data_IF_267202572075
#
_entry.id   IF_267202572075
#
_cell.length_a   1.000
_cell.length_b   1.000
_cell.length_c   1.000
_cell.angle_alpha   90.00
_cell.angle_beta   90.00
_cell.angle_gamma   90.00
#
_symmetry.space_group_name_H-M   'P 1'
#
loop_
_entity.id
_entity.type
_entity.pdbx_description
1 polymer ?
#
# COMPACT_ATOMS: atom_id res chain seq x y z
N UNK A 1 21.62 6.71 2.46
CA UNK A 1 20.74 7.43 1.75
C UNK A 1 21.16 6.88 0.35
N UNK A 2 20.56 5.46 -0.03
CA UNK A 2 21.68 4.63 -1.01
C UNK A 2 20.91 3.82 -2.42
N UNK A 3 19.75 4.57 -2.07
CA UNK A 3 18.76 4.03 -3.66
C UNK A 3 18.27 4.90 -4.08
N UNK A 4 17.83 6.04 -3.57
CA UNK A 4 17.15 7.07 -4.33
C UNK A 4 18.63 8.56 -4.60
N UNK A 5 19.12 8.41 -5.64
CA UNK A 5 19.84 9.76 -6.24
C UNK A 5 19.56 9.34 -7.61
N UNK A 6 18.71 10.42 -8.11
CA UNK A 6 18.86 10.89 -9.56
C UNK A 6 19.41 11.89 -10.14
N UNK A 7 20.36 11.58 -10.89
CA UNK A 7 21.23 12.63 -11.43
C UNK A 7 20.97 13.64 -12.45
N UNK A 8 20.70 14.77 -12.17
CA UNK A 8 20.09 15.83 -13.25
C UNK A 8 20.80 15.94 -14.38
N UNK A 9 20.96 15.17 -15.48
CA UNK A 9 21.04 15.43 -17.00
C UNK A 9 20.93 16.84 -17.08
N UNK A 10 21.76 17.86 -17.34
CA UNK A 10 22.02 19.27 -18.27
C UNK A 10 21.26 19.74 -19.33
N UNK A 11 20.28 20.43 -19.70
CA UNK A 11 19.99 20.65 -20.91
C UNK A 11 19.64 21.94 -20.68
N UNK A 12 20.76 22.91 -22.00
CA UNK A 12 21.16 23.94 -22.13
C UNK A 12 19.40 24.42 -23.20
N UNK A 13 18.71 25.46 -22.49
CA UNK A 13 18.26 26.85 -22.96
C UNK A 13 18.02 28.14 -23.17
N UNK A 14 18.28 27.98 -24.56
CA UNK A 14 19.23 29.55 -24.89
C UNK A 14 18.05 31.05 -24.16
N UNK A 15 18.29 32.10 -23.51
CA UNK A 15 17.71 33.42 -22.87
C UNK A 15 16.85 33.60 -24.54
N UNK A 16 15.72 34.31 -24.29
CA UNK A 16 15.15 35.25 -24.93
C UNK A 16 14.82 35.98 -24.58
N UNK A 17 15.31 37.24 -24.55
CA UNK A 17 15.04 38.46 -23.58
C UNK A 17 13.96 39.27 -24.53
N UNK A 18 12.83 39.47 -24.03
CA UNK A 18 11.84 40.73 -24.05
C UNK A 18 11.73 41.51 -23.25
N UNK A 19 12.09 42.96 -23.70
CA UNK A 19 11.88 43.98 -23.05
C UNK A 19 10.45 44.64 -23.00
N UNK A 20 10.27 45.76 -21.51
CA UNK A 20 9.37 46.74 -21.95
C UNK A 20 7.90 46.51 -20.98
N UNK A 21 7.61 46.81 -20.09
CA UNK A 21 7.91 48.19 -20.00
C UNK A 21 7.00 48.59 -17.91
N UNK A 22 7.09 49.92 -17.72
CA UNK A 22 6.82 50.55 -16.15
C UNK A 22 5.76 50.65 -16.33
N UNK A 23 4.27 50.46 -15.41
CA UNK A 23 2.88 51.21 -15.75
C UNK A 23 2.66 50.75 -13.75
N UNK A 24 2.17 52.08 -13.61
CA UNK A 24 1.90 52.32 -11.74
C UNK A 24 0.46 52.17 -11.73
N UNK A 25 0.06 51.23 -10.68
CA UNK A 25 -1.23 52.20 -9.67
C UNK A 25 -2.42 51.38 -10.18
N UNK A 26 -2.99 50.20 -10.01
CA UNK A 26 -4.62 50.72 -8.84
C UNK A 26 -4.89 49.44 -8.12
N UNK A 27 -5.26 49.84 -7.11
CA UNK A 27 -5.34 48.64 -6.43
C UNK A 27 -6.83 48.00 -6.02
N UNK A 28 -7.44 46.86 -7.07
CA UNK A 28 -8.39 46.41 -6.91
C UNK A 28 -8.74 45.57 -5.44
N UNK A 29 -9.60 45.87 -4.78
CA UNK A 29 -10.57 45.05 -3.77
C UNK A 29 -11.26 44.10 -4.65
N UNK A 30 -10.42 42.60 -4.54
CA UNK A 30 -11.51 41.67 -5.00
C UNK A 30 -12.70 41.44 -3.92
N UNK A 31 -13.64 42.14 -4.47
CA UNK A 31 -15.00 40.83 -3.94
C UNK A 31 -15.30 39.71 -3.96
N UNK A 32 -15.28 39.03 -3.45
CA UNK A 32 -15.87 37.58 -3.26
C UNK A 32 -17.29 37.58 -3.53
N UNK A 33 -17.45 37.20 -4.78
CA UNK A 33 -18.84 36.82 -5.05
C UNK A 33 -19.15 35.27 -4.33
N UNK A 34 -20.20 35.66 -3.23
CA UNK A 34 -20.75 34.75 -2.24
C UNK A 34 -21.70 34.11 -3.74
N UNK A 35 -21.21 33.01 -4.68
CA UNK A 35 -22.53 32.29 -5.51
C UNK A 35 -23.39 32.13 -4.64
N UNK A 36 -24.96 31.90 -5.21
CA UNK A 36 -25.52 31.57 -3.86
C UNK A 36 -25.47 29.71 -4.07
N UNK A 37 -25.84 29.32 -2.85
CA UNK A 37 -25.61 27.77 -2.43
C UNK A 37 -26.82 26.97 -3.29
N UNK A 38 -26.33 25.94 -3.82
CA UNK A 38 -27.62 25.07 -4.85
C UNK A 38 -28.67 24.57 -4.02
N UNK A 39 -29.72 25.21 -4.26
CA UNK A 39 -31.05 24.56 -3.61
C UNK A 39 -31.71 23.89 -4.30
N UNK A 40 -31.55 23.58 -5.54
CA UNK A 40 -31.91 23.33 -6.29
C UNK A 40 -31.77 21.71 -6.76
N UNK A 41 -30.87 20.94 -6.03
CA UNK A 41 -30.48 19.57 -6.52
C UNK A 41 -31.53 18.79 -5.39
N UNK A 42 -31.20 19.61 -4.21
CA UNK A 42 -32.34 18.84 -2.82
C UNK A 42 -33.47 18.82 -3.56
N UNK A 43 -34.23 19.95 -3.37
CA UNK A 43 -35.37 20.43 -4.23
C UNK A 43 -35.76 19.04 -5.30
N UNK A 44 -34.99 19.04 -6.32
CA UNK A 44 -35.42 17.63 -6.84
C UNK A 44 -35.77 16.26 -6.26
N UNK A 45 -35.15 16.44 -5.43
CA UNK A 45 -34.83 14.86 -4.72
C UNK A 45 -35.85 15.34 -3.89
N UNK A 46 -36.44 16.08 -3.14
CA UNK A 46 -37.52 16.41 -2.09
C UNK A 46 -38.86 15.90 -2.99
N UNK A 47 -38.92 16.31 -4.06
CA UNK A 47 -40.44 16.67 -4.83
C UNK A 47 -40.37 15.02 -4.98
N UNK A 48 -39.06 13.98 -5.94
CA UNK A 48 -39.29 12.79 -6.23
C UNK A 48 -39.69 12.29 -4.88
N UNK A 49 -39.52 12.47 -4.12
CA UNK A 49 -39.86 11.87 -1.98
C UNK A 49 -41.69 11.87 -2.18
N UNK A 50 -41.70 13.42 -2.12
CA UNK A 50 -43.13 13.79 -2.18
C UNK A 50 -44.30 12.46 -3.02
N UNK A 51 -43.43 12.85 -4.50
CA UNK A 51 -44.77 11.90 -5.38
C UNK A 51 -44.78 11.04 -5.26
N UNK A 52 -43.66 9.81 -4.57
CA UNK A 52 -43.94 8.33 -4.19
C UNK A 52 -44.88 7.97 -3.31
N UNK A 53 -44.31 8.99 -2.08
CA UNK A 53 -45.27 9.50 -0.52
C UNK A 53 -46.66 9.21 -1.31
N UNK A 54 -47.15 10.00 -1.96
CA UNK A 54 -48.58 10.44 -2.92
C UNK A 54 -49.37 9.24 -3.39
N UNK A 55 -48.04 8.56 -4.24
CA UNK A 55 -48.40 7.56 -5.01
C UNK A 55 -49.00 6.42 -4.27
N UNK A 56 -48.18 6.07 -2.89
CA UNK A 56 -48.57 5.26 -2.33
C UNK A 56 -49.34 5.54 -1.00
N UNK A 57 -49.81 6.54 -0.84
CA UNK A 57 -50.95 7.29 -0.11
C UNK A 57 -50.54 7.23 1.49
N UNK A 58 -49.01 7.37 1.70
CA UNK A 58 -48.28 7.53 2.43
C UNK A 58 -47.99 8.91 3.24
N UNK A 59 -48.10 9.23 4.46
CA UNK A 59 -47.11 10.49 4.94
C UNK A 59 -45.83 10.14 4.88
N UNK A 60 -45.18 11.51 4.56
CA UNK A 60 -43.86 11.21 4.33
C UNK A 60 -42.85 10.87 5.50
N UNK A 61 -43.29 11.04 6.84
CA UNK A 61 -42.80 10.53 7.90
C UNK A 61 -43.04 8.82 7.84
N UNK A 62 -44.14 8.32 8.19
CA UNK A 62 -44.70 6.67 7.47
C UNK A 62 -43.76 6.00 6.42
N UNK A 63 -43.34 6.30 5.14
CA UNK A 63 -42.57 5.95 4.47
C UNK A 63 -40.93 6.09 4.89
N UNK A 64 -41.03 6.63 5.28
CA UNK A 64 -39.23 7.19 6.44
C UNK A 64 -39.05 5.87 7.34
N UNK A 65 -39.94 5.48 7.87
CA UNK A 65 -40.45 4.59 8.93
C UNK A 65 -40.32 3.05 8.64
N UNK A 66 -41.41 2.83 7.78
CA UNK A 66 -41.55 1.92 6.45
C UNK A 66 -39.87 1.23 6.04
N UNK A 67 -39.59 2.25 5.38
CA UNK A 67 -38.29 1.74 5.02
C UNK A 67 -37.02 1.22 5.84
N UNK A 68 -37.08 1.99 6.98
CA UNK A 68 -36.54 1.54 8.20
C UNK A 68 -36.61 0.63 8.70
N UNK A 69 -37.82 0.00 9.17
CA UNK A 69 -38.28 -1.41 9.55
C UNK A 69 -38.14 -2.75 8.59
N UNK A 70 -38.74 -2.22 7.08
CA UNK A 70 -37.67 -3.30 6.15
C UNK A 70 -36.48 -3.40 6.27
N UNK A 71 -35.54 -1.83 6.23
CA UNK A 71 -33.99 -2.39 6.30
C UNK A 71 -34.07 -3.10 7.78
N UNK A 72 -34.67 -3.13 8.64
CA UNK A 72 -34.35 -4.06 10.34
C UNK A 72 -34.81 -5.52 9.69
N UNK A 73 -35.35 -5.51 9.25
CA UNK A 73 -35.97 -6.95 8.80
C UNK A 73 -35.21 -7.56 8.12
N UNK A 74 -34.41 -7.14 6.73
CA UNK A 74 -33.47 -7.81 6.01
C UNK A 74 -32.23 -7.66 6.57
N UNK A 75 -31.76 -6.98 7.73
CA UNK A 75 -30.51 -7.33 8.57
C UNK A 75 -30.94 -8.57 9.34
N UNK A 76 -31.82 -8.52 10.14
CA UNK A 76 -32.40 -9.50 10.74
C UNK A 76 -32.28 -11.20 10.06
N UNK A 77 -32.85 -10.97 8.65
CA UNK A 77 -32.97 -12.35 7.89
C UNK A 77 -31.65 -12.75 7.27
N UNK A 78 -30.40 -11.62 7.10
CA UNK A 78 -29.30 -12.06 7.32
C UNK A 78 -28.38 -12.65 7.89
N UNK A 79 -28.85 -11.70 9.42
CA UNK A 79 -28.22 -12.76 10.76
C UNK A 79 -28.70 -14.02 10.72
N UNK A 80 -29.77 -14.04 10.76
CA UNK A 80 -30.34 -15.61 10.50
C UNK A 80 -30.00 -16.41 9.85
N UNK A 81 -30.06 -16.14 8.90
CA UNK A 81 -29.05 -17.15 7.68
C UNK A 81 -28.14 -17.38 7.68
N UNK A 82 -27.24 -16.71 7.75
CA UNK A 82 -25.50 -17.05 8.47
C UNK A 82 -25.57 -17.73 9.73
N UNK A 83 -26.61 -17.41 10.85
CA UNK A 83 -26.42 -18.37 11.78
C UNK A 83 -26.80 -19.98 11.38
N UNK A 84 -27.68 -20.29 10.50
CA UNK A 84 -27.66 -21.87 9.94
C UNK A 84 -26.87 -22.45 9.57
N UNK A 85 -25.91 -21.49 8.56
CA UNK A 85 -24.99 -21.96 7.82
C UNK A 85 -23.47 -22.90 8.69
N UNK A 86 -23.59 -22.71 10.11
CA UNK A 86 -22.06 -23.12 11.26
C UNK A 86 -22.59 -24.28 11.87
N UNK A 87 -23.76 -25.10 11.89
CA UNK A 87 -24.28 -26.09 12.89
C UNK A 87 -24.84 -27.10 11.79
N UNK A 88 -23.49 -27.72 11.52
CA UNK A 88 -23.96 -29.48 10.50
C UNK A 88 -22.05 -29.46 10.26
N UNK A 89 -21.34 -30.20 10.24
CA UNK A 89 -20.77 -30.88 9.33
C UNK A 89 -21.12 -32.63 8.96
N UNK A 90 -21.66 -32.52 8.15
CA UNK A 90 -22.20 -34.28 7.24
C UNK A 90 -21.25 -34.31 6.23
N UNK A 91 -20.49 -35.42 5.89
CA UNK A 91 -19.49 -36.02 5.36
C UNK A 91 -20.78 -37.08 4.60
N UNK A 92 -20.64 -36.79 3.19
CA UNK A 92 -20.95 -37.96 2.25
C UNK A 92 -20.31 -37.81 1.04
N UNK A 93 -19.84 -39.41 0.98
CA UNK A 93 -19.58 -39.68 0.03
C UNK A 93 -19.99 -39.41 -1.62
N UNK A 94 -19.77 -39.22 -2.78
CA UNK A 94 -20.30 -39.57 -3.99
C UNK A 94 -19.28 -39.86 -5.12
N UNK A 95 -18.90 -40.90 -5.35
CA UNK A 95 -17.94 -41.26 -6.28
C UNK A 95 -18.57 -40.84 -7.91
N UNK A 96 -17.86 -40.10 -9.24
CA UNK A 96 -18.14 -39.71 -10.47
C UNK A 96 -18.79 -40.36 -11.33
N UNK A 97 -19.67 -40.61 -11.97
CA UNK A 97 -20.00 -40.34 -13.59
C UNK A 97 -21.16 -39.64 -14.21
N UNK A 98 -20.43 -39.44 -15.55
CA UNK A 98 -21.59 -38.78 -16.09
C UNK A 98 -22.23 -37.51 -16.23
N UNK A 99 -21.53 -36.59 -16.19
CA UNK A 99 -22.70 -35.68 -17.27
C UNK A 99 -21.31 -35.35 -18.29
N UNK A 100 -20.84 -35.36 -19.47
CA UNK A 100 -20.08 -34.96 -20.33
C UNK A 100 -21.12 -33.71 -21.58
N UNK A 101 -20.58 -33.09 -21.63
CA UNK A 101 -20.74 -31.74 -22.72
C UNK A 101 -22.04 -30.27 -22.28
N UNK A 102 -21.24 -29.42 -22.29
CA UNK A 102 -21.07 -28.16 -22.54
C UNK A 102 -20.20 -27.51 -23.04
N UNK A 103 -19.82 -26.89 -24.13
CA UNK A 103 -19.02 -26.10 -24.85
C UNK A 103 -17.83 -25.59 -24.05
N UNK A 104 -16.74 -25.64 -24.37
CA UNK A 104 -15.23 -24.96 -24.42
C UNK A 104 -15.39 -23.71 -24.50
N UNK A 105 -15.16 -22.49 -23.75
CA UNK A 105 -14.07 -21.23 -24.22
C UNK A 105 -13.10 -21.24 -23.23
N UNK A 106 -11.27 -21.71 -23.95
CA UNK A 106 -10.68 -21.56 -23.31
C UNK A 106 -10.36 -20.22 -22.10
N UNK A 107 -10.26 -20.61 -20.98
CA UNK A 107 -8.96 -20.51 -20.15
C UNK A 107 -8.91 -21.64 -19.12
N UNK A 108 -7.98 -22.48 -19.02
CA UNK A 108 -7.35 -23.11 -18.56
C UNK A 108 -6.67 -21.97 -16.80
N UNK A 109 -8.01 -21.81 -15.96
CA UNK A 109 -7.71 -21.45 -14.46
C UNK A 109 -6.54 -22.23 -14.07
N UNK A 110 -5.48 -22.24 -14.53
CA UNK A 110 -4.11 -22.60 -13.49
C UNK A 110 -4.45 -22.14 -11.44
N UNK A 111 -4.50 -23.47 -11.17
CA UNK A 111 -5.01 -23.29 -9.57
C UNK A 111 -4.21 -22.22 -9.48
N UNK A 112 -4.67 -21.30 -8.70
CA UNK A 112 -4.13 -20.21 -7.84
C UNK A 112 -3.94 -20.59 -7.19
N UNK A 113 -2.23 -20.41 -6.68
CA UNK A 113 -1.58 -20.87 -5.60
C UNK A 113 -2.19 -20.12 -4.56
N UNK A 114 -2.86 -20.74 -3.48
CA UNK A 114 -3.30 -20.11 -2.50
C UNK A 114 -2.62 -18.50 -1.36
N UNK A 115 -1.74 -18.13 -2.26
CA UNK A 115 -0.70 -16.84 -1.87
C UNK A 115 -1.30 -15.88 -1.53
N UNK A 116 -1.15 -15.00 -0.80
CA UNK A 116 -2.05 -13.94 -0.56
C UNK A 116 -0.92 -13.32 -1.09
N UNK A 117 -0.16 -13.23 -1.89
CA UNK A 117 1.03 -12.49 -2.07
C UNK A 117 0.39 -12.31 -4.01
N UNK A 118 0.47 -11.34 -4.43
CA UNK A 118 0.29 -11.22 -5.95
C UNK A 118 1.62 -11.94 -6.55
N UNK A 119 1.68 -12.38 -7.55
CA UNK A 119 2.88 -13.09 -8.00
C UNK A 119 3.87 -12.19 -9.05
N UNK A 120 5.03 -11.80 -9.46
CA UNK A 120 5.50 -10.86 -10.14
C UNK A 120 5.10 -10.96 -11.40
N UNK A 121 5.14 -12.13 -12.34
CA UNK A 121 4.73 -12.63 -13.29
C UNK A 121 3.07 -11.81 -13.72
N UNK A 122 2.40 -11.31 -12.65
CA UNK A 122 0.98 -11.00 -12.93
C UNK A 122 1.01 -9.69 -13.12
N UNK A 123 2.47 -8.97 -12.92
CA UNK A 123 2.89 -7.26 -13.05
C UNK A 123 3.51 -6.71 -14.12
N UNK A 124 4.74 -7.75 -14.23
CA UNK A 124 5.36 -7.80 -14.85
C UNK A 124 5.60 -9.22 -16.26
N UNK A 125 5.78 -8.94 -17.34
CA UNK A 125 5.85 -9.74 -18.41
C UNK A 125 7.51 -10.48 -17.82
N UNK A 126 7.82 -11.37 -16.91
CA UNK A 126 9.33 -11.93 -16.31
C UNK A 126 9.69 -12.46 -17.70
N UNK A 127 8.82 -13.62 -18.60
CA UNK A 127 9.49 -14.69 -19.58
C UNK A 127 10.21 -13.29 -20.79
N UNK A 128 9.35 -12.40 -21.14
CA UNK A 128 9.91 -11.49 -22.00
C UNK A 128 10.87 -10.67 -21.58
N UNK A 129 11.50 -10.47 -20.33
CA UNK A 129 12.36 -9.95 -19.72
C UNK A 129 13.08 -11.02 -19.59
N UNK A 130 13.17 -12.26 -19.20
CA UNK A 130 14.46 -13.25 -19.05
C UNK A 130 14.55 -13.80 -20.85
N UNK A 131 14.04 -13.66 -21.81
CA UNK A 131 14.27 -14.00 -23.39
C UNK A 131 15.32 -12.88 -23.99
N UNK A 132 15.18 -11.94 -23.22
CA UNK A 132 16.04 -10.36 -23.58
C UNK A 132 17.42 -10.62 -23.21
N UNK A 133 18.21 -10.17 -23.59
CA UNK A 133 19.31 -9.66 -23.00
C UNK A 133 19.19 -8.16 -21.99
N UNK A 134 18.65 -7.78 -20.75
CA UNK A 134 18.36 -6.67 -20.07
C UNK A 134 18.97 -6.92 -18.95
N UNK A 135 20.03 -5.72 -18.66
CA UNK A 135 20.39 -5.32 -17.33
C UNK A 135 19.82 -5.23 -16.45
N UNK A 136 20.22 -5.45 -14.84
CA UNK A 136 19.86 -4.96 -13.95
C UNK A 136 18.88 -3.99 -13.63
N UNK A 137 19.65 -2.74 -14.03
CA UNK A 137 19.50 -1.30 -14.18
C UNK A 137 18.29 -0.96 -15.41
N UNK A 138 18.39 -1.73 -16.13
CA UNK A 138 17.19 -1.31 -17.82
C UNK A 138 15.56 -1.90 -16.82
N UNK A 139 15.95 -3.19 -15.91
CA UNK A 139 14.50 -3.85 -15.33
C UNK A 139 14.71 -2.70 -14.32
N UNK A 140 15.20 -2.55 -13.26
CA UNK A 140 15.00 -1.40 -12.57
C UNK A 140 14.25 -0.28 -12.83
N UNK A 141 14.63 0.47 -14.25
CA UNK A 141 14.34 1.49 -14.84
C UNK A 141 13.06 1.78 -15.58
N UNK A 142 12.20 0.23 -15.95
CA UNK A 142 10.94 -0.67 -16.72
C UNK A 142 10.26 -0.54 -15.21
N UNK A 143 10.35 -1.04 -14.27
CA UNK A 143 9.61 -1.19 -13.07
C UNK A 143 9.61 0.08 -12.36
N UNK A 144 10.13 0.69 -12.61
CA UNK A 144 10.01 2.62 -11.91
C UNK A 144 9.11 3.24 -12.75
N UNK A 145 9.40 3.02 -13.95
CA UNK A 145 8.36 3.69 -15.45
C UNK A 145 7.04 3.31 -15.38
N UNK A 146 7.28 1.21 -15.02
CA UNK A 146 5.61 0.96 -15.32
C UNK A 146 4.87 1.45 -13.85
N UNK A 147 5.42 1.70 -12.50
CA UNK A 147 4.22 2.02 -11.64
C UNK A 147 4.31 3.96 -11.59
N UNK A 148 5.30 4.53 -12.04
CA UNK A 148 5.16 5.92 -12.78
C UNK A 148 4.01 6.48 -13.92
N UNK A 149 3.83 5.16 -14.98
CA UNK A 149 2.68 5.62 -15.87
C UNK A 149 1.24 5.49 -15.11
N UNK A 150 1.42 4.10 -14.56
CA UNK A 150 0.53 3.57 -13.62
C UNK A 150 -0.30 5.11 -12.61
N UNK A 151 0.42 5.65 -12.24
CA UNK A 151 0.71 6.68 -11.34
C UNK A 151 -0.14 7.83 -12.24
N UNK A 152 0.55 8.17 -13.63
CA UNK A 152 -0.11 9.12 -14.03
C UNK A 152 -1.40 10.04 -15.10
N UNK A 153 -2.21 10.08 -13.87
CA UNK A 153 -3.73 10.52 -14.10
C UNK A 153 -4.41 10.98 -12.42
N UNK A 154 -4.07 10.48 -11.44
CA UNK A 154 -4.42 10.68 -10.27
C UNK A 154 -2.94 10.60 -9.17
N UNK A 155 -2.09 10.02 -9.30
CA UNK A 155 -0.81 10.09 -8.87
C UNK A 155 -0.74 9.23 -7.17
N UNK A 156 -1.57 8.42 -6.87
CA UNK A 156 -1.84 7.89 -5.67
C UNK A 156 -1.88 6.46 -6.03
N UNK A 157 -1.53 5.75 -5.09
CA UNK A 157 -1.17 4.45 -4.65
C UNK A 157 -0.40 3.60 -4.54
N UNK A 158 0.90 3.80 -5.25
CA UNK A 158 2.20 3.00 -5.46
C UNK A 158 3.61 3.55 -4.62
N UNK A 159 4.24 2.72 -4.50
CA UNK A 159 5.42 3.22 -4.07
C UNK A 159 6.23 2.15 -5.16
N UNK A 160 7.59 2.58 -5.10
CA UNK A 160 8.31 0.77 -5.91
C UNK A 160 10.22 1.40 -5.89
N UNK A 161 10.90 0.75 -5.64
CA UNK A 161 12.60 0.36 -5.81
C UNK A 161 12.72 -0.77 -6.50
N UNK A 162 13.97 -1.06 -6.57
CA UNK A 162 15.46 -2.33 -6.46
C UNK A 162 15.96 -2.41 -5.41
N UNK A 163 16.35 -2.98 -5.08
CA UNK A 163 16.72 -3.18 -4.02
C UNK A 163 17.92 -4.45 -4.25
N UNK A 164 19.19 -4.29 -3.93
CA UNK A 164 20.33 -5.74 -4.23
C UNK A 164 19.72 -6.17 -3.12
N UNK A 165 20.58 -7.72 -3.58
CA UNK A 165 19.76 -9.06 -3.20
C UNK A 165 20.84 -9.08 -1.86
N UNK A 166 22.09 -8.37 -1.57
CA UNK A 166 23.47 -8.40 -0.35
C UNK A 166 21.86 -7.41 0.61
N UNK A 167 21.74 -6.20 0.31
CA UNK A 167 20.59 -5.32 1.40
C UNK A 167 19.52 -6.42 1.45
N UNK A 168 18.38 -6.82 0.60
CA UNK A 168 17.61 -8.23 1.00
C UNK A 168 17.62 -8.82 1.73
N UNK A 169 18.49 -9.95 1.72
CA UNK A 169 19.15 -11.07 2.48
C UNK A 169 19.17 -10.51 4.05
N UNK A 170 20.33 -9.27 4.25
CA UNK A 170 20.38 -8.66 5.83
C UNK A 170 18.86 -8.55 6.27
N UNK A 171 18.21 -7.43 5.59
CA UNK A 171 16.87 -7.02 5.86
C UNK A 171 15.60 -8.37 6.37
N UNK A 172 16.00 -9.50 5.47
CA UNK A 172 15.52 -10.79 5.86
C UNK A 172 15.77 -11.43 6.50
N UNK A 173 17.29 -11.56 7.09
CA UNK A 173 17.77 -12.08 8.25
C UNK A 173 17.27 -11.69 9.78
N UNK A 174 17.55 -9.74 9.59
CA UNK A 174 17.01 -9.27 10.50
C UNK A 174 15.42 -9.37 10.82
N UNK A 175 14.66 -8.94 9.82
CA UNK A 175 13.38 -9.11 9.36
C UNK A 175 12.69 -10.37 10.69
N UNK A 176 13.80 -11.56 10.65
CA UNK A 176 13.03 -13.23 10.89
C UNK A 176 13.36 -13.12 12.29
N UNK A 177 14.49 -12.13 12.90
CA UNK A 177 14.49 -12.16 13.87
C UNK A 177 13.94 -11.23 14.78
N UNK A 178 13.40 -10.01 14.26
CA UNK A 178 12.89 -9.06 14.67
C UNK A 178 11.36 -8.81 14.25
N UNK A 179 10.42 -9.39 13.81
CA UNK A 179 9.36 -9.25 12.59
C UNK A 179 8.42 -8.06 12.73
N UNK A 180 8.51 -7.84 14.23
CA UNK A 180 7.67 -6.44 14.54
C UNK A 180 8.02 -5.04 15.53
N UNK A 181 7.68 -4.06 14.47
CA UNK A 181 8.71 -2.71 15.08
C UNK A 181 7.31 -1.74 15.35
N UNK A 182 7.82 -0.44 15.42
CA UNK A 182 6.79 0.76 15.30
C UNK A 182 7.85 2.01 15.12
N UNK A 183 7.45 2.66 13.55
CA UNK A 183 7.76 3.79 13.11
C UNK A 183 6.92 4.73 13.46
N UNK A 184 7.34 6.18 13.63
CA UNK A 184 7.01 7.35 13.98
C UNK A 184 7.49 8.01 12.35
N UNK A 185 6.29 8.67 12.10
CA UNK A 185 6.00 9.81 11.07
C UNK A 185 5.89 10.86 11.32
N UNK A 186 6.42 12.04 11.05
CA UNK A 186 5.76 13.73 11.49
C UNK A 186 4.41 14.06 10.75
N UNK A 187 3.72 14.80 11.39
CA UNK A 187 2.44 15.23 10.98
C UNK A 187 2.85 16.57 11.14
N UNK A 188 3.10 16.99 9.76
CA UNK A 188 3.08 18.54 9.23
C UNK A 188 2.43 19.75 10.12
N UNK A 189 2.31 20.47 10.83
CA UNK A 189 0.38 21.14 10.83
C UNK A 189 0.38 20.93 12.30
N UNK A 190 0.30 19.84 12.84
CA UNK A 190 -0.36 19.80 14.14
C UNK A 190 0.76 19.41 15.04
N UNK A 191 1.07 20.81 15.84
CA UNK A 191 1.33 21.76 16.57
C UNK A 191 0.85 20.56 18.05
N UNK A 192 1.67 19.66 18.85
CA UNK A 192 0.82 19.14 20.07
C UNK A 192 0.98 19.73 20.98
N UNK A 193 0.13 20.21 21.75
CA UNK A 193 -0.14 21.21 23.02
C UNK A 193 0.83 20.40 24.30
N UNK A 194 2.01 20.07 24.44
CA UNK A 194 2.20 19.55 25.53
C UNK A 194 1.84 20.49 26.88
N UNK A 195 1.81 19.21 27.77
CA UNK A 195 0.79 20.30 28.77
C UNK A 195 1.69 21.04 30.17
N UNK A 196 3.32 20.90 29.50
CA UNK A 196 4.16 21.69 30.08
C UNK A 196 4.28 22.23 28.98
N UNK A 197 4.49 23.46 28.88
CA UNK A 197 5.10 24.60 28.49
C UNK A 197 6.64 24.90 27.48
N UNK A 198 6.70 24.16 26.96
CA UNK A 198 7.74 23.79 26.43
C UNK A 198 8.02 23.67 24.24
N UNK A 199 8.11 24.33 23.70
CA UNK A 199 8.61 24.42 22.38
C UNK A 199 7.94 23.41 21.24
N UNK A 200 6.95 24.03 20.53
CA UNK A 200 6.06 23.74 19.55
C UNK A 200 6.78 22.21 19.24
N UNK A 201 6.64 20.59 19.46
CA UNK A 201 6.65 19.50 19.20
C UNK A 201 6.41 19.38 18.11
N UNK A 202 6.52 18.64 16.81
CA UNK A 202 5.68 18.16 15.53
C UNK A 202 5.18 16.66 16.12
N UNK A 203 4.03 16.92 15.98
CA UNK A 203 3.14 15.68 16.57
C UNK A 203 4.01 14.55 15.60
N UNK A 204 3.88 13.38 15.88
CA UNK A 204 3.84 12.17 15.28
C UNK A 204 2.71 10.99 15.13
N UNK A 205 3.02 10.24 14.12
CA UNK A 205 1.97 8.99 14.13
C UNK A 205 2.67 7.86 14.47
N UNK A 206 2.06 6.65 15.13
CA UNK A 206 2.98 5.80 14.97
C UNK A 206 1.99 4.56 14.16
N UNK A 207 3.20 4.05 13.51
CA UNK A 207 2.72 2.88 12.43
C UNK A 207 3.47 1.71 13.08
N UNK A 208 2.44 0.71 13.06
CA UNK A 208 3.24 -0.90 13.50
C UNK A 208 3.01 -1.19 12.62
N UNK A 209 4.46 -1.72 12.31
CA UNK A 209 5.64 -2.38 11.20
C UNK A 209 5.36 -3.76 11.55
N UNK A 210 4.78 -4.80 10.27
CA UNK A 210 5.31 -6.38 10.70
C UNK A 210 5.48 -7.27 9.40
N UNK A 211 6.61 -8.00 9.89
CA UNK A 211 7.33 -8.63 8.46
C UNK A 211 6.44 -10.17 8.82
N UNK A 212 5.81 -10.43 7.46
CA UNK A 212 5.70 -11.80 6.81
C UNK A 212 6.66 -12.17 6.11
N UNK A 213 6.87 -13.88 5.74
CA UNK A 213 7.32 -14.32 4.99
C UNK A 213 6.88 -15.55 4.23
N UNK A 214 6.79 -15.83 2.97
CA UNK A 214 5.96 -16.29 2.17
C UNK A 214 6.84 -17.42 1.66
N UNK A 215 6.42 -18.57 1.01
CA UNK A 215 7.09 -19.68 0.10
C UNK A 215 8.22 -18.37 -0.78
N UNK A 216 9.45 -19.11 -1.40
CA UNK A 216 10.15 -18.73 -2.26
C UNK A 216 9.45 -19.14 -3.66
N UNK A 217 9.48 -18.21 -4.79
CA UNK A 217 8.55 -17.90 -5.63
C UNK A 217 9.50 -19.16 -6.94
N UNK A 218 8.76 -19.79 -7.72
CA UNK A 218 9.95 -20.73 -8.66
C UNK A 218 10.87 -19.43 -9.64
N UNK A 219 12.22 -20.05 -9.85
CA UNK A 219 12.57 -19.78 -10.45
C UNK A 219 12.61 -19.05 -11.71
N UNK A 220 12.66 -17.65 -12.77
CA UNK A 220 12.23 -17.38 -13.43
C UNK A 220 13.11 -18.06 -14.78
N UNK A 221 11.97 -18.47 -15.78
CA UNK A 221 12.46 -19.14 -16.98
C UNK A 221 12.01 -18.57 -18.21
N UNK A 222 13.00 -18.56 -19.28
CA UNK A 222 12.99 -17.27 -20.33
C UNK A 222 11.45 -18.29 -21.27
N UNK A 223 11.72 -19.87 -21.03
CA UNK A 223 10.53 -20.76 -21.59
C UNK A 223 9.73 -21.06 -20.59
N UNK A 224 8.60 -20.97 -21.09
CA UNK A 224 7.04 -21.16 -20.84
C UNK A 224 6.87 -22.39 -19.68
N UNK A 225 6.12 -22.11 -18.45
CA UNK A 225 6.11 -23.02 -17.58
C UNK A 225 6.32 -24.89 -18.19
N UNK A 226 7.28 -25.62 -18.50
CA UNK A 226 7.35 -26.95 -19.02
C UNK A 226 6.23 -27.52 -17.94
N UNK A 227 4.84 -28.02 -18.01
CA UNK A 227 4.53 -29.04 -17.45
C UNK A 227 4.86 -30.39 -16.90
N UNK A 228 6.05 -30.82 -17.97
CA UNK A 228 6.66 -31.99 -17.79
C UNK A 228 7.77 -31.74 -16.87
N UNK A 229 8.32 -30.62 -16.54
CA UNK A 229 9.62 -30.52 -15.97
C UNK A 229 9.59 -30.93 -14.39
N UNK A 230 10.37 -31.80 -14.22
CA UNK A 230 10.28 -32.23 -12.44
C UNK A 230 11.14 -30.89 -12.01
N UNK A 231 10.02 -30.62 -10.71
CA UNK A 231 10.61 -29.48 -9.76
C UNK A 231 12.79 -30.19 -9.57
N UNK A 232 13.16 -28.93 -9.47
CA UNK A 232 14.76 -29.32 -8.93
C UNK A 232 14.15 -29.33 -7.74
N UNK A 233 15.16 -30.60 -7.07
CA UNK A 233 15.85 -30.73 -5.56
C UNK A 233 15.73 -29.63 -4.70
N UNK A 234 14.79 -29.14 -4.00
CA UNK A 234 15.17 -27.64 -3.17
C UNK A 234 16.38 -26.88 -3.16
N UNK A 235 17.40 -27.24 -3.19
CA UNK A 235 18.63 -27.37 -2.51
C UNK A 235 19.49 -26.70 -3.39
N UNK A 236 19.12 -27.02 -4.45
CA UNK A 236 20.10 -26.31 -6.13
C UNK A 236 19.75 -24.93 -6.44
N UNK A 237 18.76 -24.53 -6.27
CA UNK A 237 18.37 -23.08 -7.26
C UNK A 237 17.31 -22.21 -6.14
N UNK A 238 17.62 -22.64 -4.30
CA UNK A 238 17.05 -20.90 -4.07
C UNK A 238 17.30 -19.98 -3.89
N UNK A 239 16.12 -19.66 -4.15
CA UNK A 239 15.88 -17.89 -3.91
C UNK A 239 15.58 -17.33 -2.56
N UNK A 240 15.63 -16.01 -2.45
CA UNK A 240 15.34 -15.92 -1.14
C UNK A 240 13.84 -15.83 -1.14
N UNK A 241 13.43 -16.06 0.07
CA UNK A 241 12.09 -15.95 0.61
C UNK A 241 11.29 -14.36 0.16
N UNK A 242 10.07 -14.84 -0.63
CA UNK A 242 9.16 -13.84 -0.76
C UNK A 242 8.98 -13.04 0.72
N UNK A 243 8.63 -11.85 1.31
CA UNK A 243 8.57 -11.31 2.65
C UNK A 243 7.61 -9.73 2.17
N UNK A 244 6.54 -9.65 2.83
CA UNK A 244 5.89 -8.55 3.07
C UNK A 244 6.12 -7.61 4.32
N UNK A 245 5.95 -6.37 4.08
CA UNK A 245 5.80 -5.71 5.42
C UNK A 245 4.57 -4.82 5.28
N UNK A 246 3.41 -4.66 6.29
CA UNK A 246 2.45 -4.68 6.82
C UNK A 246 2.50 -3.04 7.67
N UNK A 247 2.27 -1.94 6.90
CA UNK A 247 2.07 -0.95 8.11
C UNK A 247 0.67 -0.24 8.40
N UNK A 248 1.20 -0.76 9.81
CA UNK A 248 -0.70 -0.10 10.11
C UNK A 248 -1.08 0.83 11.43
N UNK A 249 -1.69 1.80 11.64
CA UNK A 249 -1.39 3.17 12.24
C UNK A 249 -2.14 2.56 13.53
N UNK A 250 -1.19 2.72 14.76
CA UNK A 250 -1.44 2.35 16.12
C UNK A 250 -2.89 2.38 16.37
N UNK A 251 -3.34 3.64 15.97
CA UNK A 251 -4.79 4.06 16.33
C UNK A 251 -5.99 3.40 15.43
N UNK A 252 -5.45 2.93 14.02
CA UNK A 252 -6.36 1.57 13.68
C UNK A 252 -6.86 0.18 14.45
N UNK A 253 -5.34 -0.03 14.67
CA UNK A 253 -5.00 -0.74 15.58
C UNK A 253 -6.08 -0.87 16.66
N UNK A 254 -5.90 -0.34 17.88
CA UNK A 254 -6.92 0.14 18.62
C UNK A 254 -8.47 -0.02 18.37
N UNK A 255 -8.41 0.50 17.29
CA UNK A 255 -10.11 0.71 16.36
C UNK A 255 -10.13 -0.51 16.15
N UNK A 256 -9.60 -1.54 16.07
CA UNK A 256 -9.98 -2.73 15.14
C UNK A 256 -9.16 -3.63 15.54
N UNK A 257 -8.31 -3.93 16.35
CA UNK A 257 -7.89 -5.11 16.63
C UNK A 257 -7.22 -5.84 15.50
N UNK A 258 -7.33 -7.30 15.64
CA UNK A 258 -7.35 -8.08 14.35
C UNK A 258 -7.73 -8.20 13.09
N UNK A 259 -8.85 -7.21 12.97
CA UNK A 259 -9.37 -6.52 11.90
C UNK A 259 -9.32 -4.66 11.15
N UNK A 260 -7.93 -4.44 12.00
CA UNK A 260 -7.06 -3.37 11.48
C UNK A 260 -6.34 -3.25 9.70
N UNK A 261 -6.86 -2.68 9.27
CA UNK A 261 -6.48 -2.84 8.11
C UNK A 261 -5.13 -1.56 7.76
N UNK A 262 -3.95 -2.22 7.41
CA UNK A 262 -2.76 -1.76 6.91
C UNK A 262 -2.68 -0.60 5.70
N UNK A 263 -2.24 0.30 6.42
CA UNK A 263 -2.19 1.49 5.11
C UNK A 263 -1.48 1.42 3.80
N UNK A 264 -0.18 0.78 4.11
CA UNK A 264 0.92 0.48 3.26
C UNK A 264 0.89 -0.81 3.80
N UNK A 265 1.60 -1.68 2.36
CA UNK A 265 1.74 -3.12 2.17
C UNK A 265 3.02 -2.95 1.39
N UNK A 266 4.30 -3.30 1.72
CA UNK A 266 5.66 -3.41 0.83
C UNK A 266 5.27 -5.06 0.89
N UNK A 267 6.12 -5.36 -0.62
CA UNK A 267 6.15 -6.63 -1.09
C UNK A 267 7.41 -6.70 -1.85
N UNK A 268 8.24 -7.52 -1.28
CA UNK A 268 9.25 -7.84 -1.98
C UNK A 268 9.40 -8.89 -3.14
N UNK A 269 9.46 -8.83 -4.37
CA UNK A 269 10.15 -9.98 -5.04
C UNK A 269 11.55 -10.51 -5.53
N UNK A 270 11.64 -11.48 -5.03
CA UNK A 270 13.44 -11.96 -5.04
C UNK A 270 13.21 -12.87 -6.39
N UNK A 271 12.65 -12.38 -7.75
CA UNK A 271 12.48 -13.43 -8.34
C UNK A 271 14.11 -12.90 -9.74
N UNK A 272 14.32 -11.99 -9.40
CA UNK A 272 15.48 -11.56 -10.56
C UNK A 272 16.87 -11.53 -9.26
N UNK A 273 16.93 -12.17 -8.15
CA UNK A 273 18.06 -12.31 -7.19
C UNK A 273 18.79 -12.86 -7.94
N UNK A 274 19.15 -14.04 -7.97
CA UNK A 274 20.26 -15.20 -8.37
C UNK A 274 20.84 -14.50 -10.27
N UNK A 275 19.79 -14.35 -10.90
CA UNK A 275 20.00 -13.52 -12.58
C UNK A 275 20.68 -11.96 -12.57
N UNK A 276 20.40 -11.50 -12.27
CA UNK A 276 20.67 -10.03 -11.99
C UNK A 276 20.57 -9.69 -11.10
N UNK A 277 20.84 -10.53 -9.30
CA UNK A 277 21.35 -9.63 -8.22
C UNK A 277 20.54 -8.46 -7.61
N UNK A 278 19.23 -8.34 -8.14
CA UNK A 278 18.23 -7.56 -7.31
C UNK A 278 17.22 -7.78 -7.55
N UNK A 279 16.32 -6.70 -6.25
CA UNK A 279 14.84 -7.85 -5.82
C UNK A 279 14.20 -6.54 -5.99
N UNK A 280 12.97 -6.98 -6.65
CA UNK A 280 11.95 -5.42 -6.60
C UNK A 280 10.87 -5.10 -5.85
N UNK A 281 11.01 -4.00 -5.04
CA UNK A 281 10.02 -3.81 -4.26
C UNK A 281 8.92 -3.36 -4.87
N UNK A 282 7.88 -3.16 -4.21
CA UNK A 282 6.28 -2.71 -4.68
C UNK A 282 5.66 -2.40 -3.10
N UNK A 283 5.55 -1.04 -2.90
CA UNK A 283 4.52 -0.65 -1.80
C UNK A 283 2.91 -0.67 -2.77
N UNK A 284 2.11 -0.82 -1.82
CA UNK A 284 0.54 -0.40 -2.36
C UNK A 284 -0.22 -0.09 -1.48
N UNK A 285 -0.21 1.08 -1.02
CA UNK A 285 -0.99 2.09 -0.55
C UNK A 285 -2.52 1.18 -0.39
N UNK A 286 -3.31 1.46 0.54
CA UNK A 286 -4.70 1.15 0.58
C UNK A 286 -5.63 2.23 0.02
N UNK A 287 -6.42 2.07 -0.67
CA UNK A 287 -7.52 2.98 -1.03
C UNK A 287 -8.80 2.59 0.20
N UNK A 288 -8.81 4.01 0.55
CA UNK A 288 -9.93 4.24 1.46
C UNK A 288 -11.41 3.84 0.99
N UNK A 289 -12.44 3.42 1.70
CA UNK A 289 -13.26 2.57 1.63
C UNK A 289 -14.35 3.28 0.89
N UNK A 290 -13.89 4.64 0.72
CA UNK A 290 -15.19 5.63 0.07
C UNK A 290 -14.91 5.17 -1.73
N UNK A 291 -13.62 4.96 -1.87
CA UNK A 291 -12.77 4.99 -2.99
C UNK A 291 -12.46 3.56 -3.79
N UNK A 292 -12.93 2.49 -2.85
CA UNK A 292 -13.24 0.70 -3.07
C UNK A 292 -14.69 0.70 -3.47
N UNK A 293 -15.50 1.09 -2.56
CA UNK A 293 -17.23 1.42 -3.37
C UNK A 293 -17.51 1.78 -4.77
N UNK A 294 -16.51 2.91 -4.76
CA UNK A 294 -17.09 3.50 -6.11
C UNK A 294 -16.63 2.66 -7.66
N UNK A 295 -18.45 2.29 -8.39
CA UNK A 295 -17.63 2.53 -9.94
C UNK A 295 -16.93 3.14 -10.87
N UNK A 296 -16.02 3.02 -11.15
CA UNK A 296 -14.96 3.39 -12.02
C UNK A 296 -15.87 4.29 -13.00
N UNK A 297 -16.43 5.50 -13.06
CA UNK A 297 -17.12 6.31 -13.59
C UNK A 297 -15.81 7.53 -14.38
N UNK A 298 -16.26 7.50 -15.60
CA UNK A 298 -15.30 8.63 -16.21
C UNK A 298 -15.69 10.11 -15.57
N UNK A 299 -15.19 10.81 -14.70
CA UNK A 299 -15.30 12.04 -14.25
C UNK A 299 -15.09 12.34 -13.01
N UNK A 300 -15.06 11.09 -12.33
CA UNK A 300 -15.16 10.95 -10.18
C UNK A 300 -13.75 11.26 -10.03
N UNK A 301 -13.59 12.13 -9.02
CA UNK A 301 -12.09 12.46 -8.50
C UNK A 301 -11.30 11.53 -7.69
N UNK A 302 -9.92 11.71 -8.26
CA UNK A 302 -9.50 10.73 -8.09
C UNK A 302 -9.20 9.99 -6.71
N UNK A 303 -8.71 8.73 -7.07
CA UNK A 303 -8.87 7.91 -5.70
C UNK A 303 -8.15 8.41 -4.30
N UNK A 304 -9.26 8.32 -2.89
CA UNK A 304 -8.83 8.70 -1.83
C UNK A 304 -7.75 7.33 -1.45
N UNK A 305 -6.82 7.71 -1.12
CA UNK A 305 -5.81 6.61 -0.56
C UNK A 305 -5.59 6.99 1.07
N UNK A 306 -5.70 5.98 1.85
CA UNK A 306 -5.65 6.43 3.65
C UNK A 306 -4.21 6.54 3.80
N UNK A 307 -3.35 6.77 2.63
CA UNK A 307 -1.92 7.38 2.99
C UNK A 307 -1.16 8.12 2.25
N UNK A 308 -0.57 9.09 2.13
CA UNK A 308 0.15 10.25 1.30
C UNK A 308 1.08 9.17 1.18
N UNK A 309 1.69 9.45 -0.31
CA UNK A 309 3.16 8.67 -0.86
C UNK A 309 4.42 9.36 -0.48
N UNK A 310 4.43 10.59 0.31
CA UNK A 310 5.49 11.14 0.69
C UNK A 310 5.43 10.27 2.21
N UNK A 311 4.44 10.15 3.50
CA UNK A 311 4.48 9.17 3.98
C UNK A 311 4.58 7.81 4.06
N UNK A 312 4.42 7.22 2.86
CA UNK A 312 4.38 5.74 2.44
C UNK A 312 6.27 5.94 1.96
N UNK A 313 6.82 6.61 1.50
CA UNK A 313 7.98 6.79 1.32
C UNK A 313 8.87 6.72 2.66
N UNK A 314 8.35 7.76 3.52
CA UNK A 314 8.78 7.49 5.03
C UNK A 314 9.07 6.46 5.86
N UNK A 315 7.88 5.38 5.86
CA UNK A 315 7.76 4.46 6.33
C UNK A 315 8.58 3.39 5.63
N UNK A 316 8.85 3.19 4.30
CA UNK A 316 10.06 2.38 3.52
C UNK A 316 11.44 2.85 3.66
N UNK A 317 11.38 4.30 4.16
CA UNK A 317 12.74 4.42 4.65
C UNK A 317 13.20 4.01 6.08
N UNK A 318 12.29 4.06 6.69
CA UNK A 318 12.00 3.38 8.34
C UNK A 318 12.33 1.77 8.14
N UNK A 319 11.87 1.16 7.07
CA UNK A 319 12.53 -0.18 6.94
C UNK A 319 13.73 -0.48 7.09
N UNK A 320 14.37 0.39 6.46
CA UNK A 320 15.36 0.61 5.49
C UNK A 320 16.88 0.87 6.89
N UNK A 321 16.29 2.00 7.50
CA UNK A 321 17.12 2.22 8.62
C UNK A 321 17.38 1.33 9.89
N UNK A 322 15.91 0.83 10.15
CA UNK A 322 16.35 0.11 11.44
C UNK A 322 16.41 -1.79 10.95
N UNK A 323 16.61 -2.03 9.44
CA UNK A 323 16.82 -3.19 9.44
C UNK A 323 18.19 -3.60 7.81
N UNK A 324 18.79 -2.64 8.22
CA UNK A 324 19.90 -2.79 7.19
C UNK A 324 21.61 -2.34 8.62
N UNK A 325 21.41 -2.32 9.41
CA UNK A 325 22.35 -2.33 10.30
C UNK A 325 23.47 -3.20 10.26
N UNK A 326 24.85 -2.44 10.64
CA UNK A 326 25.55 -3.12 10.76
C UNK A 326 26.95 -3.32 8.92
N UNK A 327 27.79 -2.30 8.94
CA UNK A 327 28.59 -2.32 7.56
C UNK A 327 30.06 -2.50 7.81
N UNK A 328 30.90 -2.80 6.79
CA UNK A 328 32.25 -2.41 6.33
C UNK A 328 32.52 -1.21 6.33
N UNK A 329 31.38 -0.46 6.44
CA UNK A 329 31.97 1.12 6.24
C UNK A 329 32.61 1.53 7.58
N UNK A 330 34.22 2.01 7.60
CA UNK A 330 34.55 2.60 8.70
C UNK A 330 34.25 3.56 9.01
N UNK A 331 33.53 4.37 8.20
CA UNK A 331 33.51 5.81 8.89
C UNK A 331 31.60 6.56 8.84
N UNK A 332 31.55 6.93 10.22
CA UNK A 332 30.70 7.75 10.94
C UNK A 332 28.93 7.36 10.43
N UNK A 333 28.79 6.17 10.22
CA UNK A 333 27.49 5.52 9.44
C UNK A 333 27.46 4.63 10.74
N UNK A 334 28.12 3.77 11.29
CA UNK A 334 28.09 2.78 12.44
C UNK A 334 27.55 3.31 13.78
N UNK A 335 27.61 4.70 13.93
CA UNK A 335 26.50 4.73 15.56
C UNK A 335 25.45 5.39 15.29
N UNK A 336 24.66 5.68 13.99
CA UNK A 336 23.34 5.42 13.44
C UNK A 336 22.94 3.85 13.52
N UNK A 337 23.49 3.02 12.79
CA UNK A 337 23.67 1.83 12.86
C UNK A 337 22.98 1.14 14.05
N UNK A 338 24.08 1.33 15.25
CA UNK A 338 24.20 1.04 16.54
C UNK A 338 23.33 1.19 17.21
N UNK A 339 22.44 2.20 17.23
CA UNK A 339 21.80 3.25 17.86
C UNK A 339 20.42 2.23 17.15
N UNK A 340 20.00 2.37 16.13
CA UNK A 340 19.29 1.52 15.17
C UNK A 340 18.94 0.46 15.63
N UNK A 341 19.82 -0.55 16.33
CA UNK A 341 20.28 -1.92 16.53
C UNK A 341 20.25 -2.62 17.72
N UNK A 342 20.36 -1.21 18.35
CA UNK A 342 19.78 -1.38 20.08
C UNK A 342 18.39 -1.23 20.40
N UNK A 343 17.66 -0.35 19.69
CA UNK A 343 16.47 0.12 19.28
C UNK A 343 15.33 -0.82 19.34
N UNK A 344 15.87 -1.91 18.21
CA UNK A 344 15.02 -2.57 17.33
C UNK A 344 15.00 -3.60 18.81
N UNK A 345 16.14 -4.27 19.39
CA UNK A 345 16.61 -5.51 20.20
C UNK A 345 15.66 -5.07 21.52
N UNK A 346 16.06 -3.72 22.02
CA UNK A 346 15.25 -3.48 23.24
C UNK A 346 13.72 -3.54 23.01
N UNK A 347 13.30 -3.25 22.17
CA UNK A 347 11.90 -3.52 21.74
C UNK A 347 11.06 -4.70 22.05
N UNK A 348 12.08 -5.87 21.23
CA UNK A 348 11.64 -7.23 21.40
C UNK A 348 12.29 -7.91 22.64
N UNK A 349 13.13 -7.81 23.09
CA UNK A 349 14.23 -8.42 24.21
C UNK A 349 13.70 -8.07 25.66
N UNK A 350 13.65 -6.35 25.74
CA UNK A 350 13.47 -5.85 27.06
C UNK A 350 12.83 -4.62 26.62
N UNK A 351 11.08 -5.04 26.78
CA UNK A 351 9.94 -3.66 25.82
C UNK A 351 9.99 -2.39 27.71
N UNK A 352 10.44 -3.30 28.55
CA UNK A 352 10.90 -1.90 29.69
C UNK A 352 11.89 -1.01 29.74
N UNK A 353 12.64 -1.56 29.15
CA UNK A 353 13.76 -0.38 28.60
C UNK A 353 13.76 0.49 27.80
N UNK A 354 12.48 0.04 26.81
CA UNK A 354 12.31 0.64 26.05
C UNK A 354 11.38 2.15 25.69
N UNK A 355 12.74 3.41 25.09
CA UNK A 355 11.61 4.56 25.07
C UNK A 355 11.86 5.21 23.79
N UNK A 356 10.13 5.23 23.45
CA UNK A 356 9.80 6.18 22.22
C UNK A 356 10.64 7.75 22.01
N UNK A 357 11.21 8.16 23.29
CA UNK A 357 11.20 9.28 23.07
C UNK A 357 13.08 9.08 22.20
N UNK A 358 13.66 8.28 22.18
CA UNK A 358 14.99 8.01 22.01
C UNK A 358 14.51 7.75 20.42
N UNK A 359 13.75 6.63 20.13
CA UNK A 359 12.99 6.60 19.06
C UNK A 359 12.57 7.71 17.56
N UNK A 360 12.12 8.45 18.90
CA UNK A 360 11.89 9.83 17.78
C UNK A 360 13.30 10.78 17.57
N UNK A 361 13.66 10.71 18.69
CA UNK A 361 15.60 11.09 18.15
C UNK A 361 15.78 10.93 17.04
N UNK A 362 16.66 9.20 17.33
CA UNK A 362 16.69 8.92 16.13
C UNK A 362 15.74 8.43 14.71
N UNK A 363 14.73 8.43 14.52
CA UNK A 363 13.86 8.26 13.56
C UNK A 363 13.81 10.03 12.34
N UNK A 364 14.63 10.82 13.32
CA UNK A 364 14.81 12.12 12.43
C UNK A 364 15.42 11.94 10.95
N UNK A 365 15.32 11.75 9.67
CA UNK A 365 15.62 12.37 8.69
C UNK A 365 16.65 13.45 8.63
N UNK A 366 18.00 12.75 8.96
CA UNK A 366 19.13 14.46 8.96
C UNK A 366 18.64 14.65 7.29
N UNK A 367 18.16 15.87 7.39
CA UNK A 367 18.25 16.74 6.14
C UNK A 367 19.73 16.76 5.65
#
# INVERSE_FOLDING_TARGET
MLWLQSSPATLHLHAIVCRRSAGRYFAVARWIHAGPSTPLYESKYAERLQQKAQEQGLELTELRTRAKEAARRKEVANVKSARLSQAHPQRLNKSPSEMVRSKVSGTSGVRKDSSPVKALESIINVQRLMSTPHTAEQISALWTTYHASRTAGTGRGFICASVPIKLYNRMLAIGKQYPMFVIPVPREGSSAVSPEGQESAVAHEFYFLQWDFHAPPLPPSATGPDLFSRVPPSNATALPQTATVLFTPLQEYKLRQSFATPYLILTFYPDFAQTHGIVLLRGEITPSAATAAATPSPGTPAARFLLSQIDAQLLAMGVQKFYLWGNESEDSSQKGDQKAEKLLRQFHERPEEFNWADLLEHARLTS
#
